data_IF_943685096090
#
_entry.id   IF_943685096090
#
_cell.length_a   1.000
_cell.length_b   1.000
_cell.length_c   1.000
_cell.angle_alpha   90.00
_cell.angle_beta   90.00
_cell.angle_gamma   90.00
#
_symmetry.space_group_name_H-M   'P 1'
#
loop_
_entity.id
_entity.type
_entity.pdbx_description
1 polymer ?
#
# COMPACT_ATOMS: atom_id res chain seq x y z
N UNK A 1 -13.16 10.26 -10.06
CA UNK A 1 -15.07 9.62 -9.35
C UNK A 1 -14.62 8.12 -9.93
N UNK A 2 -15.50 7.48 -8.59
CA UNK A 2 -15.47 5.97 -8.46
C UNK A 2 -16.59 5.50 -9.56
N UNK A 3 -16.34 4.09 -9.93
CA UNK A 3 -17.24 3.20 -11.04
C UNK A 3 -18.35 3.21 -10.19
N UNK A 4 -19.17 3.06 -10.47
CA UNK A 4 -21.00 2.58 -10.51
C UNK A 4 -20.67 1.24 -9.67
N UNK A 5 -19.42 -0.08 -10.21
CA UNK A 5 -19.59 -1.01 -9.43
C UNK A 5 -18.41 -0.59 -7.80
N UNK A 6 -17.81 0.21 -7.87
CA UNK A 6 -17.02 0.52 -6.55
C UNK A 6 -17.79 0.95 -5.64
N UNK A 7 -18.83 2.39 -6.01
CA UNK A 7 -19.90 2.69 -5.35
C UNK A 7 -21.02 1.40 -4.71
N UNK A 8 -21.31 0.27 -5.30
CA UNK A 8 -22.43 -0.81 -4.93
C UNK A 8 -21.28 -1.39 -4.23
N UNK A 9 -19.94 -1.37 -3.96
CA UNK A 9 -19.22 -2.83 -3.17
C UNK A 9 -19.41 -1.64 -1.50
N UNK A 10 -19.17 -0.32 -2.08
CA UNK A 10 -19.02 0.62 -0.73
C UNK A 10 -20.18 0.67 0.12
N UNK A 11 -20.98 0.74 -1.10
CA UNK A 11 -22.91 0.77 -0.20
C UNK A 11 -23.23 -0.57 0.59
N UNK A 12 -22.75 -1.82 0.39
CA UNK A 12 -22.96 -3.18 0.76
C UNK A 12 -22.26 -3.13 1.85
N UNK A 13 -20.84 -3.02 2.30
CA UNK A 13 -20.42 -2.65 3.19
C UNK A 13 -20.89 -1.54 4.32
N UNK A 14 -20.95 -0.27 3.83
CA UNK A 14 -22.01 0.18 5.18
C UNK A 14 -23.39 -0.20 5.66
N UNK A 15 -24.08 -1.08 4.46
CA UNK A 15 -24.91 -1.86 5.35
C UNK A 15 -24.52 -3.04 6.16
N UNK A 16 -23.33 -3.64 6.18
CA UNK A 16 -22.54 -4.80 6.69
C UNK A 16 -22.29 -4.23 7.89
N UNK A 17 -21.89 -2.75 8.06
CA UNK A 17 -21.04 -1.80 9.37
C UNK A 17 -22.43 -1.09 9.96
N UNK A 18 -23.65 -1.04 9.25
CA UNK A 18 -24.42 -0.28 9.61
C UNK A 18 -24.09 1.00 9.85
N UNK A 19 -23.48 1.48 9.30
CA UNK A 19 -22.80 2.96 9.01
C UNK A 19 -24.24 3.79 7.47
N UNK A 20 -23.83 5.03 7.44
CA UNK A 20 -25.04 5.38 6.40
C UNK A 20 -23.68 5.59 5.29
N UNK A 21 -24.04 4.83 4.37
CA UNK A 21 -23.90 4.36 2.83
C UNK A 21 -23.14 6.13 2.19
N UNK A 22 -24.08 7.01 2.36
CA UNK A 22 -23.12 8.14 1.95
C UNK A 22 -21.74 8.73 2.28
N UNK A 23 -22.09 8.53 4.00
CA UNK A 23 -20.91 9.14 5.23
C UNK A 23 -19.39 7.43 4.53
N UNK A 24 -20.01 6.52 4.45
CA UNK A 24 -18.41 5.88 3.97
C UNK A 24 -18.15 6.12 1.70
N UNK A 25 -19.12 6.51 1.95
CA UNK A 25 -18.33 6.56 0.35
C UNK A 25 -17.40 8.04 0.18
N UNK A 26 -18.43 9.11 1.00
CA UNK A 26 -17.31 9.99 1.58
C UNK A 26 -16.08 9.71 1.92
N UNK A 27 -15.68 8.91 2.95
CA UNK A 27 -14.43 8.62 3.42
C UNK A 27 -13.81 7.99 2.77
N UNK A 28 -14.26 7.24 1.96
CA UNK A 28 -13.49 6.73 0.53
C UNK A 28 -13.54 7.37 -0.64
N UNK A 29 -13.74 8.40 -0.58
CA UNK A 29 -13.32 9.30 -1.80
C UNK A 29 -12.30 10.21 -1.38
N UNK A 30 -12.37 10.92 -0.04
CA UNK A 30 -11.86 11.91 0.44
C UNK A 30 -9.86 10.94 0.85
N UNK A 31 -10.34 9.72 1.73
CA UNK A 31 -8.87 9.42 2.03
C UNK A 31 -8.57 8.67 0.22
N UNK A 32 -9.18 8.03 -0.32
CA UNK A 32 -8.35 7.68 -1.86
C UNK A 32 -8.16 8.38 -3.16
N UNK A 33 -8.54 9.50 -2.27
CA UNK A 33 -8.48 10.91 -3.57
C UNK A 33 -9.32 9.94 -5.29
N UNK A 34 -10.84 9.41 -5.07
CA UNK A 34 -11.20 8.82 -5.86
C UNK A 34 -10.65 7.59 -6.45
N UNK A 35 -9.40 7.50 -6.47
CA UNK A 35 -8.69 6.20 -6.81
C UNK A 35 -8.76 5.08 -5.64
N UNK A 36 -8.98 3.50 -6.05
CA UNK A 36 -9.23 2.47 -5.59
C UNK A 36 -7.27 1.53 -6.25
N UNK A 37 -7.84 1.36 -7.32
CA UNK A 37 -6.37 0.58 -8.42
C UNK A 37 -5.84 1.24 -9.08
N UNK A 38 -4.39 1.36 -8.89
CA UNK A 38 -3.93 1.51 -10.04
C UNK A 38 -3.76 0.25 -11.14
N UNK A 39 -3.45 0.55 -12.45
CA UNK A 39 -3.09 -0.03 -13.64
C UNK A 39 -1.68 -0.66 -13.42
N UNK A 40 -0.69 -1.52 -13.25
CA UNK A 40 0.89 -1.57 -13.40
C UNK A 40 0.72 -3.27 -14.12
N UNK A 41 1.49 -2.89 -15.43
CA UNK A 41 2.07 -3.75 -16.15
C UNK A 41 0.60 -4.63 -16.61
N UNK A 42 -0.09 -3.72 -17.09
CA UNK A 42 -2.17 -4.11 -17.52
C UNK A 42 -2.69 -4.51 -16.13
N UNK A 43 -2.10 -4.93 -15.35
CA UNK A 43 -3.27 -5.42 -14.10
C UNK A 43 -3.36 -4.26 -13.50
N UNK A 44 -4.83 -4.65 -12.55
CA UNK A 44 -5.71 -3.61 -11.49
C UNK A 44 -4.75 -3.69 -10.42
N UNK A 45 -4.35 -3.78 -9.75
CA UNK A 45 -3.49 -3.52 -8.46
C UNK A 45 -3.32 -2.21 -7.34
N UNK A 46 -3.77 -2.94 -6.01
CA UNK A 46 -4.30 -1.86 -4.97
C UNK A 46 -3.02 -1.14 -5.45
N UNK A 47 -3.20 0.30 -4.72
CA UNK A 47 -2.50 1.73 -4.39
C UNK A 47 -1.64 0.65 -3.36
N UNK A 48 -0.11 0.92 -3.24
CA UNK A 48 0.64 0.81 -1.96
C UNK A 48 1.34 1.78 -1.54
N UNK A 49 1.84 1.94 -0.48
CA UNK A 49 2.89 2.57 0.18
C UNK A 49 3.97 1.36 0.87
N UNK A 50 5.08 1.82 0.70
CA UNK A 50 6.00 0.83 1.10
C UNK A 50 6.74 1.64 2.57
N UNK A 51 6.61 1.23 3.87
CA UNK A 51 7.49 1.67 4.80
C UNK A 51 8.87 0.74 5.03
N UNK A 52 10.09 1.25 4.67
CA UNK A 52 11.17 1.15 4.98
C UNK A 52 11.86 0.70 6.13
N UNK A 53 11.20 1.90 7.28
CA UNK A 53 11.37 1.69 8.30
C UNK A 53 10.55 0.60 9.31
N UNK A 54 9.86 0.29 8.94
CA UNK A 54 8.50 -1.21 9.40
C UNK A 54 10.26 -2.75 8.40
N UNK A 55 10.36 -2.34 7.53
CA UNK A 55 10.95 -3.33 6.89
C UNK A 55 12.13 -3.56 7.60
N UNK A 56 13.05 -2.64 7.69
CA UNK A 56 14.13 -2.64 9.22
C UNK A 56 14.29 -3.24 10.34
N UNK A 57 13.16 -2.85 10.63
CA UNK A 57 12.77 -3.27 12.13
C UNK A 57 12.51 -4.93 12.00
N UNK A 58 11.73 -5.42 10.98
CA UNK A 58 11.21 -7.00 10.92
C UNK A 58 12.10 -7.95 10.12
N UNK A 59 13.85 -7.09 10.04
CA UNK A 59 14.92 -7.81 9.56
C UNK A 59 15.88 -7.73 10.57
N UNK A 60 16.78 -8.54 10.29
CA UNK A 60 17.92 -8.79 10.93
C UNK A 60 19.32 -9.12 10.42
N UNK A 61 20.19 -9.29 11.02
CA UNK A 61 21.33 -9.66 10.10
C UNK A 61 22.05 -9.27 8.80
N UNK A 62 22.08 -10.62 7.99
CA UNK A 62 22.88 -10.15 6.73
C UNK A 62 21.44 -10.18 6.03
N UNK A 63 19.68 -9.82 5.94
CA UNK A 63 19.18 -9.64 5.19
C UNK A 63 18.37 -8.15 5.33
N UNK A 64 18.86 -7.84 7.01
CA UNK A 64 18.99 -6.33 7.17
C UNK A 64 19.71 -5.19 6.60
N UNK A 65 21.17 -5.96 6.46
CA UNK A 65 22.32 -5.01 6.18
C UNK A 65 21.99 -4.81 4.56
N UNK A 66 21.52 -6.16 3.25
CA UNK A 66 21.44 -5.82 2.45
C UNK A 66 20.08 -4.83 1.87
N UNK A 67 19.43 -5.07 3.00
CA UNK A 67 18.25 -4.26 2.34
C UNK A 67 18.16 -2.46 2.55
N UNK A 68 19.28 -2.34 3.93
CA UNK A 68 20.19 -1.16 3.97
C UNK A 68 21.02 -0.86 2.73
N UNK A 69 21.84 -1.21 2.19
CA UNK A 69 22.97 -1.27 1.10
C UNK A 69 22.18 -0.99 -0.18
N UNK A 70 20.74 -1.79 -0.06
CA UNK A 70 19.76 -1.34 -1.72
C UNK A 70 18.79 -0.71 -1.72
N UNK A 71 18.65 0.34 -0.37
CA UNK A 71 18.12 1.76 -0.36
C UNK A 71 16.57 1.16 0.10
N UNK A 72 16.75 -0.25 0.38
CA UNK A 72 15.07 -0.81 0.62
C UNK A 72 14.80 -0.48 2.30
N UNK A 73 15.58 -0.23 3.01
CA UNK A 73 15.63 -0.08 4.37
C UNK A 73 16.33 1.16 5.39
N UNK A 74 15.50 1.48 6.04
CA UNK A 74 16.08 2.59 6.81
C UNK A 74 15.53 2.69 8.61
N UNK A 75 16.28 3.13 9.50
CA UNK A 75 15.67 2.75 10.64
C UNK A 75 14.67 4.14 10.86
N UNK A 76 15.10 5.20 10.00
CA UNK A 76 14.30 6.62 10.43
C UNK A 76 12.99 6.43 9.73
N UNK A 77 11.54 7.06 10.29
CA UNK A 77 11.23 7.04 9.81
C UNK A 77 10.48 8.33 8.04
N UNK A 78 10.45 7.50 7.04
CA UNK A 78 10.41 8.34 5.66
C UNK A 78 12.18 8.35 5.55
N UNK A 79 13.07 7.89 5.79
CA UNK A 79 14.33 7.47 5.13
C UNK A 79 14.26 6.82 4.05
N UNK A 80 13.24 6.29 3.55
CA UNK A 80 13.12 5.50 2.28
C UNK A 80 11.53 6.18 1.82
N UNK A 81 12.17 7.10 0.81
CA UNK A 81 11.30 7.64 -0.30
C UNK A 81 10.46 6.69 -1.24
N UNK A 82 9.53 6.50 -1.08
CA UNK A 82 8.39 5.91 -1.97
C UNK A 82 8.39 6.66 -3.24
N UNK A 83 8.86 5.79 -4.80
CA UNK A 83 8.86 6.09 -5.70
C UNK A 83 6.91 7.10 -6.14
N UNK A 84 7.36 8.16 -7.20
CA UNK A 84 6.28 9.01 -7.35
C UNK A 84 5.02 7.91 -8.41
N UNK A 85 5.08 7.09 -8.80
CA UNK A 85 4.06 6.08 -9.66
C UNK A 85 4.08 5.14 -8.78
N UNK A 86 2.84 4.68 -8.96
CA UNK A 86 2.70 2.93 -8.47
C UNK A 86 3.38 1.76 -8.73
N UNK A 87 3.54 2.14 -10.64
CA UNK A 87 4.35 1.01 -10.93
C UNK A 87 6.17 0.85 -10.29
N UNK A 88 6.31 1.99 -10.21
CA UNK A 88 7.72 1.67 -9.20
C UNK A 88 7.49 1.89 -7.56
N UNK A 89 6.39 1.64 -7.44
CA UNK A 89 6.14 1.09 -6.00
C UNK A 89 6.07 -0.54 -5.65
N UNK A 90 5.71 -0.78 -7.03
CA UNK A 90 5.43 -1.93 -6.95
C UNK A 90 6.67 -2.93 -7.05
N UNK A 91 7.42 -2.26 -7.73
CA UNK A 91 8.86 -2.74 -8.63
C UNK A 91 10.48 -2.71 -7.15
N UNK A 92 9.75 -1.73 -6.41
CA UNK A 92 10.13 -1.45 -5.29
C UNK A 92 9.74 -2.51 -4.14
N UNK A 93 8.15 -3.08 -3.79
CA UNK A 93 8.50 -3.97 -3.19
C UNK A 93 8.51 -5.79 -3.23
N UNK A 94 8.63 -5.45 -5.36
CA UNK A 94 9.25 -6.78 -6.04
C UNK A 94 10.70 -7.15 -5.31
N UNK A 95 10.85 -6.18 -5.20
CA UNK A 95 12.90 -5.93 -5.09
C UNK A 95 13.10 -6.46 -3.39
N UNK A 96 12.32 -5.48 -2.32
CA UNK A 96 11.66 -5.85 -0.99
C UNK A 96 11.37 -7.60 -0.81
N UNK A 97 10.48 -8.17 -1.23
CA UNK A 97 10.18 -9.37 -1.35
C UNK A 97 10.74 -10.04 -1.78
N UNK A 98 12.19 -10.22 -2.83
CA UNK A 98 13.09 -10.69 -2.73
C UNK A 98 14.29 -10.82 -1.30
N UNK A 99 14.57 -9.84 -0.58
CA UNK A 99 14.78 -10.29 0.54
C UNK A 99 13.96 -10.89 1.31
N UNK A 100 13.22 -10.58 1.60
CA UNK A 100 12.30 -11.40 2.56
C UNK A 100 10.82 -11.08 2.65
N UNK A 101 10.10 -11.74 1.63
CA UNK A 101 8.25 -11.66 1.38
C UNK A 101 7.79 -11.05 2.54
N UNK A 102 7.65 -11.90 3.76
CA UNK A 102 6.65 -11.89 4.91
C UNK A 102 6.72 -10.47 4.83
N UNK A 103 8.00 -9.85 5.71
CA UNK A 103 8.30 -8.45 5.98
C UNK A 103 8.48 -7.43 5.21
N UNK A 104 8.46 -8.07 3.67
CA UNK A 104 7.98 -7.03 2.85
C UNK A 104 6.60 -6.64 2.91
N UNK A 105 5.63 -7.86 2.95
CA UNK A 105 4.36 -7.10 2.56
C UNK A 105 3.88 -7.14 4.18
N UNK A 106 4.58 -7.36 4.81
CA UNK A 106 3.97 -6.59 6.49
C UNK A 106 4.65 -5.42 6.85
N UNK A 107 5.03 -4.49 5.80
CA UNK A 107 5.63 -3.24 6.07
C UNK A 107 5.49 -2.75 4.80
N UNK A 108 4.18 -3.14 4.24
CA UNK A 108 3.41 -2.00 2.77
C UNK A 108 1.62 -2.12 3.46
N UNK A 109 1.34 -0.54 3.30
CA UNK A 109 0.10 -0.23 3.16
C UNK A 109 -0.43 -0.86 1.97
N UNK A 110 -1.71 -0.61 1.87
CA UNK A 110 -2.67 -1.79 0.93
C UNK A 110 -3.86 -0.84 1.08
N UNK A 111 -4.08 -0.58 -0.32
CA UNK A 111 -5.62 -0.03 -1.02
C UNK A 111 -5.86 1.28 -0.50
N UNK A 112 -7.02 1.54 -0.26
CA UNK A 112 -7.92 2.93 -0.09
C UNK A 112 -7.33 3.18 1.21
N UNK A 113 -7.42 2.02 2.35
CA UNK A 113 -6.81 2.48 3.91
C UNK A 113 -5.74 2.95 3.85
N UNK A 114 -4.99 2.10 3.32
CA UNK A 114 -3.57 2.63 3.53
C UNK A 114 -2.97 1.65 4.97
N UNK A 115 -3.80 0.35 4.68
CA UNK A 115 -3.23 -0.55 5.92
C UNK A 115 -2.39 -1.85 5.91
#
# INVERSE_FOLDING_TARGET
MFTETVILEIAKVAEELKVERAALLAVAEVEGGGKVFATVRGQYLPLIRFEGHYFDRRLSGAKRSRARSEGLASPKAGGVANPSTQAARWAMLERATAIDRRAALESTSWGIGQV
#
